data_IF_423936641135
#
_entry.id   IF_423936641135
#
_cell.length_a   1.000
_cell.length_b   1.000
_cell.length_c   1.000
_cell.angle_alpha   90.00
_cell.angle_beta   90.00
_cell.angle_gamma   90.00
#
_symmetry.space_group_name_H-M   'P 1'
#
loop_
_entity.id
_entity.type
_entity.pdbx_description
1 polymer ?
#
# COMPACT_ATOMS: atom_id res chain seq x y z
N UNK A 1 35.86 11.79 6.52
CA UNK A 1 35.09 10.45 5.70
C UNK A 1 33.90 10.66 6.24
N UNK A 2 32.79 11.00 5.11
CA UNK A 2 31.38 10.43 5.01
C UNK A 2 31.16 9.11 5.02
N UNK A 3 30.19 9.03 6.42
CA UNK A 3 29.71 7.81 6.83
C UNK A 3 28.51 7.67 5.33
N UNK A 4 28.57 6.84 4.90
CA UNK A 4 27.87 6.81 2.97
C UNK A 4 26.54 6.59 3.42
N UNK A 5 25.04 6.48 2.60
CA UNK A 5 24.24 6.27 2.35
C UNK A 5 23.29 5.65 3.36
N UNK A 6 22.98 5.76 4.76
CA UNK A 6 22.59 4.95 5.96
C UNK A 6 21.02 5.62 5.97
N UNK A 7 20.55 7.33 5.68
CA UNK A 7 19.04 7.51 5.87
C UNK A 7 18.16 6.70 5.02
N UNK A 8 16.98 7.34 4.93
CA UNK A 8 15.46 7.12 3.77
C UNK A 8 14.70 8.21 4.28
N UNK A 9 14.39 8.95 3.09
CA UNK A 9 13.20 9.45 3.78
C UNK A 9 12.05 9.08 2.06
N UNK A 10 11.04 8.46 2.64
CA UNK A 10 10.50 8.01 1.50
C UNK A 10 11.10 6.93 0.07
N UNK A 11 10.93 7.61 -0.90
CA UNK A 11 12.06 6.57 -1.97
C UNK A 11 13.82 7.02 -1.95
N UNK A 12 13.57 8.41 -1.46
CA UNK A 12 15.14 8.98 -1.38
C UNK A 12 15.89 8.55 -0.03
N UNK A 13 17.33 7.66 -0.90
CA UNK A 13 18.32 7.52 0.11
C UNK A 13 19.45 8.48 0.49
N UNK A 14 19.94 8.55 1.81
CA UNK A 14 20.68 9.80 1.85
C UNK A 14 21.40 10.00 2.89
N UNK A 15 23.01 10.56 2.77
CA UNK A 15 23.88 10.34 4.07
C UNK A 15 23.56 11.31 5.41
N UNK A 16 24.40 11.31 6.48
CA UNK A 16 24.04 11.92 7.42
C UNK A 16 24.47 13.82 7.51
N UNK A 17 22.94 13.75 8.02
CA UNK A 17 23.09 15.96 7.42
C UNK A 17 22.75 16.04 5.95
N UNK A 18 22.78 15.24 5.15
CA UNK A 18 22.35 15.77 4.05
C UNK A 18 20.75 15.69 3.90
N UNK A 19 20.09 16.36 4.75
CA UNK A 19 18.21 16.78 4.98
C UNK A 19 18.17 18.00 5.76
N UNK A 20 17.47 18.75 5.39
CA UNK A 20 17.33 20.11 5.98
C UNK A 20 15.75 20.45 5.77
N UNK A 21 15.02 20.98 7.13
CA UNK A 21 13.70 21.16 6.79
C UNK A 21 13.77 22.72 6.30
N UNK A 22 12.57 23.39 5.90
CA UNK A 22 12.42 24.14 5.73
C UNK A 22 10.86 24.64 5.37
N UNK A 23 10.85 26.03 6.40
CA UNK A 23 9.07 26.48 6.09
C UNK A 23 8.82 27.64 6.13
N UNK A 24 7.62 27.75 5.55
CA UNK A 24 6.99 28.95 5.40
C UNK A 24 5.59 29.27 5.69
N UNK A 25 5.22 30.26 6.97
CA UNK A 25 3.88 30.39 7.37
C UNK A 25 3.44 29.36 7.48
N UNK A 26 3.81 28.32 7.93
CA UNK A 26 3.23 26.66 8.40
C UNK A 26 3.36 25.35 7.62
N UNK A 27 3.62 25.91 5.79
CA UNK A 27 4.00 24.58 5.03
C UNK A 27 5.22 24.98 5.21
N UNK A 28 5.52 23.31 5.36
CA UNK A 28 6.61 22.77 5.85
C UNK A 28 7.28 21.83 4.55
N UNK A 29 8.30 21.96 4.26
CA UNK A 29 9.11 21.64 2.79
C UNK A 29 10.89 20.75 3.85
N UNK A 30 11.10 19.45 3.04
CA UNK A 30 11.80 18.71 2.86
C UNK A 30 13.00 19.27 1.70
N UNK A 31 14.41 19.27 2.06
CA UNK A 31 14.99 19.18 0.89
C UNK A 31 15.91 18.14 1.47
N UNK A 32 16.54 17.14 0.66
CA UNK A 32 17.14 16.08 0.89
C UNK A 32 18.41 16.12 -0.69
N UNK A 33 19.39 15.85 0.03
CA UNK A 33 20.58 15.20 -0.60
C UNK A 33 20.31 13.81 -0.75
N UNK A 34 19.72 13.02 -1.96
CA UNK A 34 20.11 12.16 -2.29
C UNK A 34 20.83 11.29 -3.06
N UNK A 35 21.32 10.47 -2.32
CA UNK A 35 22.26 9.48 -3.33
C UNK A 35 22.16 8.38 -4.31
N UNK A 36 20.71 7.66 -3.74
CA UNK A 36 19.85 6.59 -4.13
C UNK A 36 18.30 7.28 -4.26
N UNK A 37 17.57 5.90 -4.66
CA UNK A 37 16.45 5.82 -4.82
C UNK A 37 15.93 4.04 -5.29
N UNK A 38 14.35 3.92 -4.14
CA UNK A 38 14.24 2.82 -4.08
C UNK A 38 13.04 2.94 -5.75
N UNK A 39 13.25 2.44 -6.38
CA UNK A 39 12.37 2.05 -7.50
C UNK A 39 11.64 0.58 -7.11
N UNK A 40 12.07 -0.48 -6.52
CA UNK A 40 12.12 -1.50 -6.14
C UNK A 40 13.61 -1.77 -6.51
N UNK A 41 14.37 -1.66 -7.22
CA UNK A 41 15.76 -1.38 -6.93
C UNK A 41 16.18 -0.15 -6.46
N UNK A 42 17.79 -0.51 -5.28
CA UNK A 42 18.02 1.05 -4.50
C UNK A 42 19.55 1.32 -5.74
N UNK A 43 19.17 2.16 -6.64
CA UNK A 43 20.52 2.71 -7.74
C UNK A 43 20.10 4.03 -7.65
N UNK A 44 21.33 4.58 -8.10
CA UNK A 44 21.82 5.98 -8.05
C UNK A 44 21.38 7.00 -8.87
N UNK A 45 20.25 6.55 -9.85
CA UNK A 45 20.29 6.97 -11.49
C UNK A 45 19.22 8.10 -11.06
N UNK A 46 18.54 8.29 -9.70
CA UNK A 46 17.83 9.41 -9.23
C UNK A 46 18.85 9.97 -8.30
N UNK A 47 19.74 10.34 -8.03
CA UNK A 47 21.07 10.90 -7.13
C UNK A 47 20.76 12.57 -7.15
N UNK A 48 21.21 13.57 -6.33
CA UNK A 48 21.11 15.09 -6.33
C UNK A 48 20.03 15.30 -5.14
N UNK A 49 19.22 16.43 -5.27
CA UNK A 49 18.59 17.11 -4.50
C UNK A 49 16.97 17.19 -5.23
N UNK A 50 16.50 16.58 -3.45
CA UNK A 50 15.08 16.23 -4.35
C UNK A 50 14.16 17.25 -3.00
N UNK A 51 13.08 18.23 -3.22
CA UNK A 51 12.54 18.57 -2.21
C UNK A 51 10.77 18.14 -2.34
N UNK A 52 10.81 17.97 -0.78
CA UNK A 52 9.63 17.24 -0.63
C UNK A 52 8.53 17.93 0.49
N UNK A 53 7.44 18.37 -0.08
CA UNK A 53 6.61 18.83 0.26
C UNK A 53 5.42 17.97 1.20
N UNK A 54 5.50 18.64 2.45
CA UNK A 54 5.72 17.65 3.76
C UNK A 54 3.91 17.71 4.16
N UNK A 55 3.41 18.96 3.94
CA UNK A 55 1.95 19.53 3.92
C UNK A 55 1.19 18.26 2.83
N UNK A 56 1.57 18.37 1.69
CA UNK A 56 0.83 17.64 0.41
C UNK A 56 1.62 16.66 0.10
N UNK A 57 2.48 16.02 1.51
CA UNK A 57 2.85 14.55 0.62
C UNK A 57 3.93 14.14 -0.66
N UNK A 58 3.82 15.86 -1.11
CA UNK A 58 4.51 15.35 -2.59
C UNK A 58 5.58 15.95 -2.96
N UNK A 59 6.36 14.67 -3.99
CA UNK A 59 7.64 15.78 -4.58
C UNK A 59 7.52 16.92 -5.57
N UNK A 60 8.11 17.71 -5.16
CA UNK A 60 7.77 18.98 -5.57
C UNK A 60 8.84 19.11 -6.97
N UNK A 61 10.45 18.58 -6.59
CA UNK A 61 11.26 18.04 -7.97
C UNK A 61 12.41 17.19 -7.05
N UNK A 62 13.05 16.53 -8.11
CA UNK A 62 13.99 15.92 -7.78
C UNK A 62 14.90 15.88 -9.30
N UNK A 63 16.44 15.30 -8.58
CA UNK A 63 17.47 15.16 -9.51
C UNK A 63 17.85 16.79 -9.61
N UNK A 64 18.10 17.19 -8.85
CA UNK A 64 18.72 19.20 -9.10
C UNK A 64 19.64 18.71 -8.48
N UNK A 65 21.02 19.24 -9.46
CA UNK A 65 22.56 18.88 -9.21
C UNK A 65 22.68 17.42 -9.14
N UNK A 66 22.40 16.68 -10.27
CA UNK A 66 22.64 15.45 -9.95
C UNK A 66 24.41 14.89 -10.15
N UNK A 67 24.55 13.83 -9.90
CA UNK A 67 26.41 13.88 -9.89
C UNK A 67 26.42 12.13 -10.69
N UNK A 68 27.57 11.99 -11.54
CA UNK A 68 27.87 10.40 -11.96
C UNK A 68 27.73 9.40 -11.34
N UNK A 69 27.89 9.60 -9.79
CA UNK A 69 27.31 8.42 -8.83
C UNK A 69 27.22 9.32 -7.22
N UNK A 70 25.98 8.59 -6.44
CA UNK A 70 25.67 9.06 -5.05
C UNK A 70 26.48 8.69 -4.49
N UNK A 71 26.93 7.23 -4.04
CA UNK A 71 27.62 6.25 -3.15
C UNK A 71 28.61 7.15 -2.38
N UNK A 72 29.38 8.45 -2.83
CA UNK A 72 30.18 8.71 -1.59
C UNK A 72 29.76 9.69 -1.22
N UNK A 73 28.21 9.81 -0.87
CA UNK A 73 27.36 11.22 0.11
C UNK A 73 27.75 12.47 -1.51
N UNK A 74 26.91 13.71 -0.37
CA UNK A 74 26.89 14.86 -1.48
C UNK A 74 28.31 15.43 -1.86
N UNK A 75 28.68 15.52 -2.56
CA UNK A 75 29.73 17.03 -3.11
C UNK A 75 29.12 18.06 -2.58
N UNK A 76 31.19 18.82 -2.79
CA UNK A 76 30.78 20.23 -2.25
C UNK A 76 29.67 20.84 -3.04
N UNK A 77 29.72 20.97 -4.26
CA UNK A 77 28.47 21.69 -5.32
C UNK A 77 27.10 21.61 -4.74
N UNK A 78 26.78 20.21 -4.51
CA UNK A 78 25.51 19.70 -4.19
C UNK A 78 25.69 20.20 -2.43
N UNK A 79 26.76 20.68 -1.41
CA UNK A 79 26.19 20.89 -0.58
C UNK A 79 25.69 22.49 0.13
N UNK A 80 26.65 23.41 -1.64
CA UNK A 80 26.73 24.74 -1.71
C UNK A 80 25.25 24.71 -2.43
N UNK A 81 24.95 24.48 -3.30
CA UNK A 81 23.43 24.58 -3.49
C UNK A 81 22.08 24.04 -2.92
N UNK A 82 22.23 23.06 -1.75
CA UNK A 82 21.79 23.22 -0.74
C UNK A 82 21.48 24.01 0.14
N UNK A 83 22.42 24.61 1.00
CA UNK A 83 22.41 25.72 1.10
C UNK A 83 22.07 27.01 0.83
N UNK A 84 22.13 27.21 -0.67
CA UNK A 84 21.71 27.94 -1.45
C UNK A 84 19.71 28.54 -1.28
N UNK A 85 19.73 26.77 -1.60
CA UNK A 85 18.23 26.57 -1.68
C UNK A 85 17.59 26.96 0.21
N UNK A 86 18.25 26.21 1.18
CA UNK A 86 17.58 26.51 2.06
C UNK A 86 17.76 27.60 2.42
N UNK A 87 18.70 28.92 2.22
CA UNK A 87 18.46 30.31 2.42
C UNK A 87 17.73 30.87 1.45
N UNK A 88 17.05 30.57 0.65
CA UNK A 88 15.91 31.02 -0.56
C UNK A 88 14.30 32.06 0.53
N UNK A 89 14.07 32.51 0.24
CA UNK A 89 12.59 33.30 1.08
C UNK A 89 11.80 32.40 -0.58
N UNK A 90 10.62 32.69 0.19
CA UNK A 90 9.41 32.08 -0.29
C UNK A 90 9.27 32.60 -1.85
N UNK A 91 9.50 33.69 -2.25
CA UNK A 91 9.50 34.66 -3.69
C UNK A 91 10.86 33.66 -3.93
N UNK A 92 11.78 33.59 -3.59
CA UNK A 92 12.94 32.69 -4.62
C UNK A 92 12.47 31.40 -4.87
N UNK A 93 12.24 30.93 -3.28
CA UNK A 93 12.42 29.15 -4.05
C UNK A 93 11.11 28.56 -4.50
N UNK A 94 9.82 29.35 -4.45
CA UNK A 94 8.51 29.05 -5.61
C UNK A 94 8.94 29.23 -6.76
N UNK A 95 9.87 30.52 -7.06
CA UNK A 95 10.26 30.66 -8.09
C UNK A 95 10.85 29.49 -8.80
N UNK A 96 12.05 29.15 -8.02
CA UNK A 96 13.20 28.38 -8.41
C UNK A 96 12.71 26.43 -8.45
N UNK A 97 11.42 26.45 -7.67
CA UNK A 97 10.89 25.36 -7.96
C UNK A 97 10.04 25.18 -9.19
N UNK A 98 8.96 26.17 -9.64
CA UNK A 98 8.32 26.27 -10.66
C UNK A 98 9.23 26.52 -12.08
N UNK A 99 10.18 27.01 -12.17
CA UNK A 99 11.26 27.00 -13.55
C UNK A 99 12.05 25.87 -13.37
N UNK A 100 11.56 25.22 -12.48
CA UNK A 100 13.11 23.71 -12.89
C UNK A 100 12.00 22.46 -13.60
N UNK A 101 12.88 21.95 -14.28
CA UNK A 101 12.52 21.26 -15.70
C UNK A 101 11.61 19.77 -14.80
N UNK A 102 12.06 19.58 -13.78
CA UNK A 102 11.46 18.64 -13.44
C UNK A 102 10.62 18.77 -12.18
N UNK A 103 9.76 20.26 -12.30
CA UNK A 103 8.86 20.49 -11.08
C UNK A 103 7.28 19.46 -11.77
N UNK A 104 7.03 19.52 -10.23
CA UNK A 104 5.72 17.95 -10.77
C UNK A 104 4.50 18.29 -9.48
N UNK A 105 4.67 19.74 -8.76
CA UNK A 105 3.71 20.31 -7.88
C UNK A 105 2.53 20.59 -8.91
N UNK A 106 1.19 19.98 -8.44
CA UNK A 106 -0.05 20.61 -9.05
C UNK A 106 -0.13 21.80 -7.97
N UNK A 107 -0.06 22.36 -7.15
CA UNK A 107 -0.32 23.44 -6.62
C UNK A 107 0.10 24.93 -7.06
N UNK A 108 -1.34 25.75 -7.03
CA UNK A 108 -1.62 27.24 -7.45
C UNK A 108 -0.62 28.00 -6.44
N UNK A 109 -0.52 27.64 -5.60
CA UNK A 109 0.02 28.60 -4.47
C UNK A 109 1.58 28.95 -4.29
N UNK A 110 2.05 28.21 -5.46
CA UNK A 110 3.68 28.84 -6.25
C UNK A 110 3.45 29.61 -7.00
N UNK A 111 2.54 30.07 -7.40
CA UNK A 111 2.41 31.32 -8.28
C UNK A 111 1.67 32.37 -7.10
N UNK A 112 1.48 32.13 -5.88
CA UNK A 112 1.13 33.39 -4.73
C UNK A 112 2.35 33.94 -4.29
N UNK A 113 2.07 35.40 -4.41
CA UNK A 113 3.11 36.19 -3.39
C UNK A 113 3.59 35.57 -2.00
N UNK A 114 2.50 34.73 -1.75
CA UNK A 114 2.88 34.11 -0.08
C UNK A 114 2.64 33.05 -0.15
N UNK A 115 2.79 31.55 0.46
CA UNK A 115 2.46 30.27 0.42
C UNK A 115 0.90 30.42 0.92
N UNK A 116 -0.11 29.48 0.75
CA UNK A 116 -0.96 29.24 1.48
C UNK A 116 -0.63 29.00 3.06
N UNK A 117 -1.16 29.34 3.65
CA UNK A 117 -0.81 28.80 5.21
C UNK A 117 -1.98 27.68 5.18
N UNK A 118 -1.06 26.15 5.53
CA UNK A 118 -1.20 25.15 5.85
C UNK A 118 -1.87 25.76 7.64
N UNK A 119 -2.59 25.63 7.78
CA UNK A 119 -3.45 25.28 9.40
C UNK A 119 -3.77 24.17 8.77
N UNK A 120 -2.75 23.02 9.30
CA UNK A 120 -3.23 21.79 9.54
C UNK A 120 -4.78 21.65 10.50
N UNK A 121 -5.89 20.96 9.66
CA UNK A 121 -6.85 20.96 10.48
C UNK A 121 -6.73 20.65 11.78
N UNK A 122 -7.40 20.93 13.14
CA UNK A 122 -7.07 20.84 14.61
C UNK A 122 -7.10 18.86 14.28
N UNK A 123 -5.54 18.50 14.97
CA UNK A 123 -6.51 16.91 14.53
C UNK A 123 -7.80 16.48 15.86
N UNK A 124 -8.61 16.19 14.96
CA UNK A 124 -9.63 15.92 15.50
C UNK A 124 -9.94 14.33 15.71
N UNK A 125 -10.54 13.60 17.23
CA UNK A 125 -10.79 12.65 17.42
C UNK A 125 -12.14 12.21 16.85
N UNK A 126 -12.62 11.40 16.07
CA UNK A 126 -13.49 11.00 15.28
C UNK A 126 -13.77 9.33 15.51
N UNK A 127 -12.77 8.60 15.80
CA UNK A 127 -13.20 7.05 16.21
C UNK A 127 -12.79 6.58 17.51
N UNK A 128 -12.76 7.41 18.81
CA UNK A 128 -12.13 7.62 20.13
C UNK A 128 -12.49 5.86 20.50
N UNK A 129 -11.57 5.29 21.40
CA UNK A 129 -11.27 3.78 22.12
C UNK A 129 -12.85 3.55 22.57
N UNK A 130 -13.92 4.11 23.20
CA UNK A 130 -15.22 4.08 23.37
C UNK A 130 -16.15 4.00 22.55
N UNK A 131 -15.90 4.16 21.44
CA UNK A 131 -16.65 3.68 20.35
C UNK A 131 -16.46 1.97 19.56
N UNK A 132 -14.97 1.39 19.96
CA UNK A 132 -14.63 0.09 19.52
C UNK A 132 -14.65 -1.02 20.88
N UNK A 133 -15.33 -2.11 20.72
CA UNK A 133 -14.84 -3.22 20.98
C UNK A 133 -13.43 -3.12 21.43
N UNK A 134 -13.66 -4.74 21.90
CA UNK A 134 -12.12 -4.88 22.40
C UNK A 134 -11.22 -5.26 21.06
N UNK A 135 -11.85 -6.22 20.23
CA UNK A 135 -11.59 -6.54 18.82
C UNK A 135 -11.06 -5.49 17.84
N UNK A 136 -11.95 -4.22 17.86
CA UNK A 136 -11.69 -3.48 17.17
C UNK A 136 -10.70 -2.20 17.63
N UNK A 137 -10.45 -2.69 18.66
CA UNK A 137 -9.09 -2.03 19.54
C UNK A 137 -7.80 -2.24 18.94
N UNK A 138 -7.66 -3.65 18.74
CA UNK A 138 -6.59 -4.20 18.03
C UNK A 138 -6.72 -3.72 16.65
N UNK A 139 -7.80 -4.02 15.87
CA UNK A 139 -7.43 -3.86 14.68
C UNK A 139 -7.73 -2.50 14.00
N UNK A 140 -8.10 -1.58 14.94
CA UNK A 140 -8.55 -0.43 14.27
C UNK A 140 -7.69 0.45 15.48
N UNK A 141 -6.41 0.78 15.55
CA UNK A 141 -6.28 1.49 16.79
C UNK A 141 -6.23 3.05 16.33
N UNK A 142 -6.26 4.11 15.35
CA UNK A 142 -6.75 5.38 15.22
C UNK A 142 -7.57 6.03 15.56
N UNK A 143 -7.90 6.66 16.01
CA UNK A 143 -8.88 7.33 16.84
C UNK A 143 -8.80 8.61 15.93
N UNK A 144 -8.14 9.32 15.16
CA UNK A 144 -7.94 10.60 14.86
C UNK A 144 -8.17 10.69 13.39
N UNK A 145 -8.44 11.72 12.92
CA UNK A 145 -9.11 12.07 11.28
C UNK A 145 -7.57 11.89 10.57
N UNK A 146 -6.57 13.17 10.73
CA UNK A 146 -5.54 12.98 10.42
C UNK A 146 -4.69 12.03 10.11
N UNK A 147 -4.89 11.01 11.32
CA UNK A 147 -4.09 9.57 11.35
C UNK A 147 -4.88 8.66 10.13
N UNK A 148 -6.16 8.92 10.43
CA UNK A 148 -6.73 8.20 9.41
C UNK A 148 -6.32 8.21 8.01
N UNK A 149 -6.75 9.24 7.31
CA UNK A 149 -5.98 10.15 6.32
C UNK A 149 -4.76 9.98 5.65
N UNK A 150 -3.51 10.13 7.18
CA UNK A 150 -2.10 9.35 7.07
C UNK A 150 -2.19 7.90 6.42
N UNK A 151 -3.39 7.08 7.02
CA UNK A 151 -2.83 5.70 7.07
C UNK A 151 -3.43 5.29 5.42
N UNK A 152 -4.54 6.29 4.96
CA UNK A 152 -5.31 5.55 3.95
C UNK A 152 -4.65 5.96 2.79
N UNK A 153 -3.67 7.14 3.01
CA UNK A 153 -2.57 7.86 2.24
C UNK A 153 -1.21 6.86 1.96
N UNK A 154 -0.89 6.29 3.50
CA UNK A 154 0.39 5.43 2.51
C UNK A 154 0.18 3.86 2.50
N UNK A 155 -1.45 3.59 2.09
CA UNK A 155 -1.87 2.14 1.98
C UNK A 155 -1.05 1.92 0.28
N UNK A 156 -1.03 0.48 -0.17
CA UNK A 156 -0.81 0.30 -1.41
C UNK A 156 -1.42 0.46 -2.42
N UNK A 157 -1.64 1.06 -3.19
CA UNK A 157 -2.81 1.35 -4.03
C UNK A 157 -1.63 0.32 -5.98
N UNK A 158 -2.66 0.18 -6.66
CA UNK A 158 -2.70 -0.38 -7.93
C UNK A 158 -3.40 -0.28 -8.58
N UNK A 159 -3.06 -0.61 -9.89
CA UNK A 159 -4.07 0.11 -11.48
C UNK A 159 -4.47 -1.12 -11.80
N UNK A 160 -6.44 -1.00 -12.10
CA UNK A 160 -7.24 -2.31 -12.49
C UNK A 160 -7.06 -2.58 -13.50
N UNK A 161 -6.60 -1.88 -14.74
CA UNK A 161 -6.53 -2.19 -16.33
C UNK A 161 -5.46 -1.62 -17.12
N UNK A 162 -4.56 -0.90 -16.81
CA UNK A 162 -2.90 -0.22 -17.30
C UNK A 162 -2.24 0.46 -16.50
N UNK A 163 -0.94 0.76 -16.48
CA UNK A 163 -0.41 1.56 -16.24
C UNK A 163 -0.92 2.83 -16.03
N UNK A 164 -1.76 3.34 -16.68
CA UNK A 164 -1.64 4.58 -16.92
C UNK A 164 -3.39 5.07 -16.31
N UNK A 165 -3.84 3.59 -15.96
CA UNK A 165 -5.30 3.94 -15.42
C UNK A 165 -5.33 4.39 -13.77
N UNK A 166 -6.11 5.15 -13.36
CA UNK A 166 -6.35 5.74 -11.93
C UNK A 166 -5.90 4.09 -11.11
N UNK A 167 -5.42 4.60 -10.16
CA UNK A 167 -4.63 3.46 -9.24
C UNK A 167 -5.81 3.21 -7.78
N UNK A 168 -6.48 2.52 -7.10
CA UNK A 168 -7.37 2.59 -6.04
C UNK A 168 -6.59 1.76 -4.88
N UNK A 169 -7.30 1.47 -3.77
CA UNK A 169 -6.44 0.53 -2.87
C UNK A 169 -6.29 -0.63 -2.93
N UNK A 170 -4.93 -1.44 -3.09
CA UNK A 170 -5.01 -2.83 -3.17
C UNK A 170 -3.91 -3.22 -2.42
N UNK A 171 -3.98 -4.97 -2.51
CA UNK A 171 -3.68 -5.81 -1.51
C UNK A 171 -2.45 -7.28 -2.26
N UNK A 172 -1.28 -7.38 -2.36
CA UNK A 172 -0.65 -8.06 -2.76
C UNK A 172 -1.24 -9.65 -2.38
N UNK A 173 -1.97 -10.35 -2.80
CA UNK A 173 -2.22 -11.64 -2.22
C UNK A 173 -1.80 -12.81 -3.04
N UNK A 174 -0.64 -12.71 -3.58
CA UNK A 174 0.48 -13.43 -3.82
C UNK A 174 0.42 -14.94 -2.90
N UNK A 175 0.23 -16.06 -3.06
CA UNK A 175 0.64 -17.05 -2.67
C UNK A 175 2.21 -17.72 -2.61
N UNK A 176 3.14 -17.43 -1.50
CA UNK A 176 4.53 -17.99 -0.96
C UNK A 176 4.60 -18.77 -0.35
N UNK A 177 5.54 -19.91 -0.24
CA UNK A 177 6.03 -20.62 0.60
C UNK A 177 4.95 -21.61 1.31
N UNK A 178 4.15 -22.13 1.18
CA UNK A 178 3.05 -23.15 1.92
C UNK A 178 3.44 -24.46 1.47
N UNK A 179 2.40 -25.42 2.42
CA UNK A 179 2.40 -26.88 2.10
C UNK A 179 1.01 -27.20 1.30
N UNK A 180 1.05 -28.11 0.03
CA UNK A 180 -0.02 -28.53 -0.45
C UNK A 180 -0.36 -29.78 0.31
N UNK A 181 0.01 -30.74 1.28
CA UNK A 181 -0.25 -32.03 1.58
C UNK A 181 -1.74 -31.70 2.17
N UNK A 182 -2.47 -30.64 2.11
CA UNK A 182 -4.03 -30.84 2.41
C UNK A 182 -4.10 -31.22 4.12
N UNK A 183 -3.02 -31.07 4.81
CA UNK A 183 -3.30 -31.94 6.47
C UNK A 183 -3.90 -30.81 7.46
N UNK A 184 -3.27 -29.74 7.10
CA UNK A 184 -3.43 -27.91 8.34
C UNK A 184 -5.44 -27.80 7.96
N UNK A 185 -5.99 -28.40 7.99
CA UNK A 185 -7.48 -28.59 7.98
C UNK A 185 -8.43 -29.09 9.07
N UNK A 186 -9.62 -28.97 9.28
CA UNK A 186 -10.23 -29.54 10.58
C UNK A 186 -10.82 -31.11 10.14
N UNK A 187 -10.54 -31.43 9.01
CA UNK A 187 -10.91 -32.68 8.52
C UNK A 187 -10.24 -33.48 8.67
N UNK A 188 -10.36 -35.15 8.90
CA UNK A 188 -9.43 -36.33 8.88
C UNK A 188 -9.18 -36.82 7.98
N UNK A 189 -7.92 -36.42 7.38
CA UNK A 189 -7.79 -37.30 6.13
C UNK A 189 -6.60 -38.39 6.47
N UNK A 190 -6.91 -39.40 5.82
CA UNK A 190 -6.33 -40.73 5.49
C UNK A 190 -4.69 -40.66 5.29
N UNK A 191 -3.63 -40.93 6.02
CA UNK A 191 -2.35 -41.01 5.61
C UNK A 191 -2.10 -42.37 3.88
N UNK A 192 -2.85 -43.48 5.26
CA UNK A 192 -2.23 -44.32 3.32
C UNK A 192 -2.90 -43.52 2.05
N UNK A 193 -3.25 -42.51 1.91
CA UNK A 193 -3.50 -41.60 0.69
C UNK A 193 -2.78 -40.78 0.53
N UNK A 194 -1.68 -40.21 1.41
CA UNK A 194 -0.74 -39.59 1.09
C UNK A 194 0.14 -39.67 0.04
N UNK A 195 1.09 -40.53 -0.69
CA UNK A 195 1.39 -41.42 -1.79
C UNK A 195 0.55 -40.53 -3.60
N UNK A 196 -0.58 -40.66 -3.19
CA UNK A 196 -1.56 -41.09 -3.79
C UNK A 196 -2.37 -39.24 -4.55
N UNK A 197 -1.99 -39.17 -3.35
CA UNK A 197 -2.01 -37.43 -3.28
C UNK A 197 -1.54 -36.59 -3.85
N UNK A 198 0.35 -36.87 -3.28
CA UNK A 198 1.31 -36.47 -3.79
C UNK A 198 0.95 -36.63 -5.52
N UNK A 199 1.03 -37.61 -5.74
CA UNK A 199 0.80 -37.90 -7.42
C UNK A 199 -0.05 -37.64 -8.16
N UNK A 200 -2.04 -36.91 -6.96
CA UNK A 200 -2.64 -36.27 -8.01
C UNK A 200 -2.26 -35.01 -7.98
N UNK A 201 -1.82 -33.94 -7.14
CA UNK A 201 -1.20 -32.84 -7.22
C UNK A 201 -0.16 -32.32 -8.53
N UNK A 202 0.58 -33.66 -8.95
CA UNK A 202 1.42 -33.46 -9.91
C UNK A 202 1.09 -33.80 -11.25
N UNK A 203 -0.51 -34.18 -11.51
CA UNK A 203 -0.84 -34.43 -12.56
C UNK A 203 -2.09 -33.49 -12.68
N UNK A 204 -2.34 -32.58 -11.62
CA UNK A 204 -3.56 -31.81 -11.59
C UNK A 204 -3.10 -30.17 -11.40
N UNK A 205 -2.17 -29.26 -11.84
CA UNK A 205 -2.10 -28.01 -11.92
C UNK A 205 -3.23 -27.30 -11.74
N UNK A 206 -4.27 -27.54 -12.16
CA UNK A 206 -4.76 -26.57 -12.19
C UNK A 206 -6.00 -26.34 -10.37
N UNK A 207 -5.54 -27.41 -9.53
CA UNK A 207 -5.91 -27.72 -7.91
C UNK A 207 -5.08 -26.23 -7.50
N UNK A 208 -4.17 -25.80 -7.61
CA UNK A 208 -3.82 -24.52 -7.42
C UNK A 208 -4.24 -23.11 -7.11
N UNK A 209 -4.77 -22.77 -8.75
CA UNK A 209 -5.84 -22.15 -9.62
C UNK A 209 -7.27 -22.30 -8.86
N UNK A 210 -7.76 -23.25 -8.56
CA UNK A 210 -9.35 -23.48 -8.03
C UNK A 210 -9.15 -23.20 -6.36
N UNK A 211 -7.84 -23.70 -5.39
CA UNK A 211 -7.72 -23.36 -3.89
C UNK A 211 -7.53 -21.75 -4.08
N UNK A 212 -7.38 -20.82 -5.41
CA UNK A 212 -6.50 -19.63 -5.36
C UNK A 212 -8.06 -18.77 -5.44
N UNK A 213 -8.71 -19.38 -6.32
CA UNK A 213 -10.46 -18.82 -6.91
C UNK A 213 -11.05 -18.99 -5.39
N UNK A 214 -11.29 -20.09 -4.63
CA UNK A 214 -12.22 -20.40 -3.78
C UNK A 214 -11.59 -19.13 -2.50
N UNK A 215 -10.37 -19.29 -2.02
CA UNK A 215 -9.44 -18.33 -1.15
C UNK A 215 -10.35 -16.78 -1.02
N UNK A 216 -9.95 -16.33 -2.64
CA UNK A 216 -10.36 -15.26 -3.16
C UNK A 216 -12.24 -14.75 -3.15
N UNK A 217 -12.84 -15.83 -3.12
CA UNK A 217 -14.44 -15.82 -3.39
C UNK A 217 -15.20 -14.65 -2.45
N UNK A 218 -14.89 -14.89 -0.91
CA UNK A 218 -15.45 -13.85 -0.26
C UNK A 218 -15.27 -12.40 -0.30
N UNK A 219 -14.17 -12.43 -1.06
CA UNK A 219 -14.09 -10.56 -1.32
C UNK A 219 -15.02 -10.54 -2.92
N UNK A 220 -14.75 -11.26 -4.11
CA UNK A 220 -15.33 -10.97 -5.16
C UNK A 220 -16.30 -11.35 -5.54
N UNK A 221 -17.10 -11.83 -4.19
CA UNK A 221 -18.60 -12.61 -4.63
C UNK A 221 -19.46 -11.50 -3.65
N UNK A 222 -18.78 -9.96 -3.42
CA UNK A 222 -20.31 -9.50 -2.84
C UNK A 222 -20.24 -9.80 -1.06
N UNK A 223 -19.25 -10.89 -1.03
CA UNK A 223 -20.08 -11.38 0.68
C UNK A 223 -19.06 -11.23 1.77
N UNK A 224 -18.09 -10.03 1.55
CA UNK A 224 -17.16 -9.41 2.24
C UNK A 224 -17.28 -8.66 3.36
N UNK A 225 -17.44 -8.55 4.55
CA UNK A 225 -17.75 -8.14 5.92
C UNK A 225 -16.69 -7.71 7.05
N UNK A 226 -16.57 -6.26 7.00
CA UNK A 226 -15.64 -6.42 8.37
C UNK A 226 -16.22 -6.75 9.76
N UNK A 227 -14.85 -6.99 11.02
CA UNK A 227 -15.53 -7.15 12.07
C UNK A 227 -16.47 -6.33 12.58
N UNK A 228 -17.59 -6.93 12.84
CA UNK A 228 -18.41 -6.25 13.29
C UNK A 228 -19.86 -6.79 12.40
N UNK A 229 -19.63 -7.29 11.35
CA UNK A 229 -20.39 -7.73 10.69
C UNK A 229 -21.70 -7.33 10.42
N UNK A 230 -21.65 -6.10 10.43
CA UNK A 230 -22.78 -5.32 9.47
C UNK A 230 -22.89 -4.34 8.40
N UNK A 231 -21.64 -4.68 7.28
CA UNK A 231 -21.68 -3.36 6.66
C UNK A 231 -20.98 -4.90 4.98
N UNK A 232 -21.86 -6.31 4.90
CA UNK A 232 -22.05 -6.95 4.37
C UNK A 232 -22.47 -6.65 2.85
N UNK A 233 -22.25 -6.41 1.89
CA UNK A 233 -22.25 -5.98 0.27
C UNK A 233 -22.14 -4.51 0.09
N UNK A 234 -21.66 -4.21 0.94
CA UNK A 234 -21.09 -2.53 0.99
C UNK A 234 -19.96 -2.47 0.12
N UNK A 235 -19.33 -3.58 -0.27
CA UNK A 235 -17.72 -3.97 -0.56
C UNK A 235 -17.80 -4.57 -1.97
N UNK A 236 -17.05 -3.93 -3.20
CA UNK A 236 -16.55 -4.76 -3.72
C UNK A 236 -15.23 -5.05 -4.41
N UNK A 237 -14.44 -6.23 -4.67
CA UNK A 237 -13.19 -6.27 -5.28
C UNK A 237 -12.97 -6.61 -6.46
N UNK A 238 -12.39 -6.20 -7.19
CA UNK A 238 -11.44 -6.68 -8.29
C UNK A 238 -9.99 -7.36 -8.13
N UNK A 239 -10.22 -8.79 -9.40
CA UNK A 239 -8.50 -8.96 -9.45
C UNK A 239 -7.87 -8.41 -10.44
N UNK A 240 -6.70 -7.56 -10.24
CA UNK A 240 -6.12 -7.29 -11.08
C UNK A 240 -4.57 -8.15 -11.16
N UNK A 241 -3.69 -7.71 -12.56
CA UNK A 241 -2.09 -7.74 -13.04
C UNK A 241 -2.44 -9.48 -13.36
N UNK A 242 -1.05 -9.45 -14.66
CA UNK A 242 -0.59 -10.62 -15.27
C UNK A 242 -1.37 -11.79 -14.62
N UNK A 243 -0.57 -12.24 -13.55
CA UNK A 243 -1.44 -13.28 -12.85
C UNK A 243 -2.24 -13.26 -11.77
N UNK A 244 -3.13 -12.60 -11.82
CA UNK A 244 -4.28 -12.05 -10.87
C UNK A 244 -3.76 -11.91 -8.85
N UNK A 245 -2.73 -11.64 -8.96
CA UNK A 245 -1.80 -11.62 -7.84
C UNK A 245 -2.21 -10.55 -7.28
N UNK A 246 -3.20 -9.66 -7.46
CA UNK A 246 -3.67 -8.33 -6.62
C UNK A 246 -5.26 -8.39 -6.21
N UNK A 247 -5.34 -8.14 -5.33
CA UNK A 247 -7.09 -7.66 -4.63
C UNK A 247 -7.08 -6.37 -4.55
N UNK A 248 -8.37 -5.51 -5.49
CA UNK A 248 -8.27 -4.28 -6.07
C UNK A 248 -9.61 -3.77 -5.23
N UNK A 249 -9.73 -2.95 -4.81
CA UNK A 249 -11.35 -2.22 -4.33
C UNK A 249 -11.63 -1.33 -5.46
N UNK A 250 -12.60 -1.52 -5.75
CA UNK A 250 -13.93 -1.35 -6.94
C UNK A 250 -14.88 -0.51 -6.38
N UNK A 251 -15.56 -1.01 -5.59
CA UNK A 251 -16.42 -0.06 -4.79
C UNK A 251 -16.45 -0.09 -2.78
N UNK A 252 -16.84 0.99 -2.64
CA UNK A 252 -17.34 0.97 -1.46
C UNK A 252 -18.67 1.92 -1.21
N UNK A 253 -19.79 1.09 -0.52
CA UNK A 253 -20.52 2.10 -0.40
C UNK A 253 -21.00 2.84 -0.15
N UNK A 254 -21.71 4.23 -0.61
CA UNK A 254 -21.42 5.42 -0.67
C UNK A 254 -20.18 6.93 -0.76
N UNK A 255 -18.78 5.64 -0.93
CA UNK A 255 -17.53 6.72 -1.02
C UNK A 255 -16.87 6.43 -2.35
N UNK A 256 -17.06 7.28 -3.25
CA UNK A 256 -16.57 8.02 -5.00
C UNK A 256 -15.68 9.23 -4.58
N UNK A 257 -14.68 9.00 -5.22
CA UNK A 257 -14.13 7.68 -6.13
C UNK A 257 -12.96 7.43 -5.61
N UNK A 258 -12.68 6.42 -5.52
CA UNK A 258 -11.79 4.98 -4.84
C UNK A 258 -10.62 5.10 -5.73
N UNK A 259 -10.48 5.49 -7.02
CA UNK A 259 -9.62 5.32 -7.40
C UNK A 259 -8.72 6.98 -8.06
N UNK A 260 -7.60 6.85 -8.05
CA UNK A 260 -6.78 8.38 -8.39
C UNK A 260 -5.78 8.76 -9.69
N UNK A 261 -5.18 9.08 -10.20
CA UNK A 261 -4.48 9.43 -11.13
C UNK A 261 -2.79 9.87 -10.33
N UNK A 262 -3.35 10.45 -8.89
CA UNK A 262 -2.02 10.56 -7.93
C UNK A 262 -2.06 10.95 -6.39
N UNK A 263 -1.61 11.01 -5.94
CA UNK A 263 -1.49 10.85 -3.95
C UNK A 263 -2.33 11.98 -3.66
N UNK A 264 -2.16 13.23 -3.90
CA UNK A 264 -2.54 14.47 -4.03
C UNK A 264 -4.18 14.76 -4.26
N UNK A 265 -4.60 14.02 -5.36
CA UNK A 265 -5.74 13.78 -5.61
C UNK A 265 -6.13 12.75 -4.80
N UNK A 266 -5.79 11.97 -4.04
CA UNK A 266 -6.44 10.83 -3.21
C UNK A 266 -6.57 11.46 -2.00
N UNK A 267 -5.49 12.18 -1.39
CA UNK A 267 -5.48 12.98 0.01
C UNK A 267 -6.99 14.11 -0.10
N UNK A 268 -6.88 14.69 -1.18
CA UNK A 268 -8.28 15.59 -1.10
C UNK A 268 -9.38 15.16 -0.88
N UNK A 269 -9.28 13.90 -2.10
CA UNK A 269 -10.74 12.92 -1.62
C UNK A 269 -10.69 12.47 -0.32
N UNK A 270 -10.01 12.29 0.43
CA UNK A 270 -10.24 11.85 1.70
C UNK A 270 -10.61 13.06 2.71
N UNK A 271 -10.36 13.86 1.97
CA UNK A 271 -10.65 15.09 3.26
C UNK A 271 -11.34 15.55 3.13
N UNK A 272 -12.58 15.58 1.68
CA UNK A 272 -14.04 15.54 2.03
C UNK A 272 -14.84 14.97 2.26
N UNK A 273 -14.10 13.19 2.53
CA UNK A 273 -14.92 12.64 2.98
C UNK A 273 -15.78 13.18 4.45
N UNK A 274 -16.88 12.37 4.44
CA UNK A 274 -17.49 13.32 6.46
C UNK A 274 -17.04 11.92 7.11
N UNK A 275 -16.81 12.13 8.16
CA UNK A 275 -16.24 11.50 9.49
C UNK A 275 -16.34 9.65 9.15
N UNK A 276 -17.92 9.65 9.00
CA UNK A 276 -18.55 8.51 9.37
C UNK A 276 -18.04 7.35 7.99
N UNK A 277 -17.71 8.05 6.80
CA UNK A 277 -17.58 7.55 5.55
C UNK A 277 -15.97 6.99 5.43
N UNK A 278 -14.84 8.01 6.34
CA UNK A 278 -13.71 7.78 6.53
C UNK A 278 -13.68 7.19 7.92
N UNK A 279 -13.97 6.45 8.57
CA UNK A 279 -13.80 5.52 9.90
C UNK A 279 -14.45 4.22 8.78
N UNK A 280 -15.24 4.11 7.94
CA UNK A 280 -15.84 2.96 7.38
C UNK A 280 -14.93 2.38 6.48
N UNK A 281 -14.40 3.27 5.61
CA UNK A 281 -12.84 2.81 4.70
C UNK A 281 -11.99 2.42 5.57
N UNK A 282 -11.59 3.45 6.79
CA UNK A 282 -10.15 2.95 7.55
C UNK A 282 -10.48 1.87 7.91
N UNK A 283 -11.58 1.45 8.28
CA UNK A 283 -11.84 0.22 8.63
C UNK A 283 -11.84 -0.85 7.79
N UNK A 284 -12.27 -0.36 6.83
CA UNK A 284 -12.50 -1.33 5.78
C UNK A 284 -10.86 -2.32 5.00
N UNK A 285 -9.78 -0.97 5.12
CA UNK A 285 -8.62 -1.14 4.55
C UNK A 285 -8.42 -1.89 5.48
N UNK A 286 -8.11 -1.72 6.84
CA UNK A 286 -7.27 -2.22 8.12
C UNK A 286 -7.92 -3.31 8.24
N UNK A 287 -9.27 -3.98 8.02
CA UNK A 287 -9.49 -5.28 7.89
C UNK A 287 -8.99 -6.25 6.82
N UNK A 288 -9.03 -5.69 5.45
CA UNK A 288 -8.67 -6.50 4.56
C UNK A 288 -6.92 -6.71 4.59
N UNK A 289 -6.26 -5.57 5.12
CA UNK A 289 -4.52 -5.50 5.58
C UNK A 289 -4.17 -6.58 6.67
N UNK A 290 -5.53 -7.07 7.68
CA UNK A 290 -5.14 -7.82 8.40
C UNK A 290 -5.62 -9.22 7.83
N UNK A 291 -6.54 -9.30 6.85
CA UNK A 291 -6.93 -10.62 6.70
C UNK A 291 -5.90 -11.12 5.15
N UNK A 292 -5.09 -10.33 4.73
CA UNK A 292 -4.38 -10.28 3.77
C UNK A 292 -2.99 -10.61 3.85
N UNK A 293 -2.33 -10.36 5.38
CA UNK A 293 -0.81 -10.75 5.71
C UNK A 293 -0.63 -12.15 5.18
N UNK A 294 0.71 -12.13 5.29
CA UNK A 294 1.35 -13.42 4.54
C UNK A 294 1.14 -14.69 5.63
N UNK A 295 0.86 -14.35 6.58
CA UNK A 295 0.34 -15.67 7.96
C UNK A 295 -1.18 -16.09 7.68
N UNK A 296 -1.91 -15.04 7.22
CA UNK A 296 -3.44 -15.36 6.64
C UNK A 296 -3.62 -15.94 5.75
N UNK A 297 -2.93 -15.34 4.10
CA UNK A 297 -2.71 -15.96 3.26
C UNK A 297 -2.26 -17.46 3.09
N UNK A 298 -1.24 -17.49 3.93
CA UNK A 298 -0.90 -18.70 4.36
C UNK A 298 -1.87 -20.16 4.32
N UNK A 299 -2.06 -19.58 6.07
CA UNK A 299 -3.45 -20.14 6.42
C UNK A 299 -4.45 -20.48 5.58
N UNK A 300 -4.76 -19.39 5.01
CA UNK A 300 -6.28 -19.98 4.17
C UNK A 300 -5.88 -21.04 2.91
N UNK A 301 -4.51 -20.54 2.28
CA UNK A 301 -4.50 -21.66 1.39
C UNK A 301 -3.94 -23.16 2.01
N UNK A 302 -3.17 -23.35 2.64
CA UNK A 302 -3.90 -25.05 3.36
C UNK A 302 -4.96 -24.88 4.07
N UNK A 303 -5.86 -24.31 4.30
CA UNK A 303 -7.33 -24.50 4.60
C UNK A 303 -8.16 -25.15 3.06
N UNK A 304 -7.96 -24.35 2.08
CA UNK A 304 -8.56 -24.67 0.75
C UNK A 304 -8.06 -25.95 0.24
N UNK A 305 -6.71 -26.39 0.54
CA UNK A 305 -5.71 -27.29 0.17
C UNK A 305 -6.35 -28.83 0.99
N UNK A 306 -6.75 -28.19 2.14
CA UNK A 306 -7.21 -29.71 3.17
C UNK A 306 -8.38 -29.83 2.48
N UNK A 307 -9.31 -28.76 2.38
CA UNK A 307 -10.56 -29.02 1.68
C UNK A 307 -10.72 -29.88 0.38
N UNK A 308 -9.93 -29.17 -0.49
CA UNK A 308 -9.75 -30.40 -1.80
C UNK A 308 -9.22 -31.44 -1.38
N UNK A 309 -8.38 -31.73 -0.94
CA UNK A 309 -8.01 -33.08 -0.70
C UNK A 309 -9.17 -33.87 0.59
N UNK A 310 -10.00 -33.50 1.31
CA UNK A 310 -10.95 -33.84 1.66
C UNK A 310 -12.11 -34.73 0.66
N UNK A 311 -12.30 -33.38 -0.50
CA UNK A 311 -13.60 -33.60 -1.58
C UNK A 311 -13.00 -35.00 -2.42
N UNK A 312 -11.37 -35.18 -2.44
CA UNK A 312 -10.57 -36.27 -3.60
C UNK A 312 -10.87 -37.24 -2.88
N UNK A 313 -10.80 -37.80 -1.34
CA UNK A 313 -10.45 -38.51 -0.86
C UNK A 313 -11.85 -39.05 -0.60
N UNK A 314 -12.99 -38.41 -0.49
CA UNK A 314 -14.14 -39.03 -0.17
C UNK A 314 -14.68 -39.57 -1.78
N UNK A 315 -14.39 -38.65 -3.20
CA UNK A 315 -14.91 -39.34 -4.40
C UNK A 315 -13.63 -40.59 -4.39
N UNK A 316 -12.66 -41.05 -4.28
CA UNK A 316 -12.13 -41.99 -4.29
C UNK A 316 -12.53 -43.30 -3.53
N UNK A 317 -13.05 -43.21 -1.96
CA UNK A 317 -13.52 -43.94 -1.67
C UNK A 317 -15.09 -44.00 -2.22
N UNK A 318 -16.02 -43.43 -2.74
CA UNK A 318 -17.11 -43.79 -3.10
C UNK A 318 -17.06 -44.99 -4.63
N UNK A 319 -15.51 -44.54 -5.56
CA UNK A 319 -14.79 -44.67 -6.26
C UNK A 319 -15.06 -46.44 -6.52
N UNK A 320 -14.27 -47.04 -5.22
CA UNK A 320 -13.92 -47.95 -4.54
C UNK A 320 -14.59 -48.95 -3.76
N UNK A 321 -15.77 -48.19 -3.39
CA UNK A 321 -17.21 -48.74 -2.95
C UNK A 321 -18.31 -49.26 -4.11
N UNK A 322 -18.01 -48.51 -4.90
CA UNK A 322 -18.83 -48.67 -6.44
C UNK A 322 -17.92 -49.75 -7.26
N UNK A 323 -17.08 -50.10 -7.30
CA UNK A 323 -16.74 -51.52 -8.24
C UNK A 323 -16.91 -52.52 -7.90
N UNK A 324 -17.81 -53.38 -9.18
CA UNK A 324 -18.36 -54.69 -8.45
C UNK A 324 -16.98 -55.76 -8.57
N UNK A 325 -16.90 -56.67 -7.36
CA UNK A 325 -15.22 -57.53 -7.44
C UNK A 325 -15.86 -59.05 -8.43
#
# INVERSE_FOLDING_TARGET
MSDGIKNQIGRYHYADGAIGEKSFRNRLFKVVIAGAYNAGIVGPEHNGIAILDENNLQVVLDQHCPQLSGSFGPSASQKAEFDRIMAMDWKAFSKFCREHPRFRSPDFDYYKATPDSFKPEPDRVIYPEKMKSDLEKELFPLDSRREMIEFLCDHQVHNTENAYSPSGFAWDIKVHGFDFDGKDGDGEVNSDLDDAWEKYLKENDELFWEACQNGVSQYVEGKYTTVSGGDQGDYEFGIAGRSGGWLVLTKCEDIEPLSWGCLSEMRESLKELSDADLIKLYRLVSNVDHDTRLEAIEKEMKYQFSFLREIWEEKLSMELRSSPT
#
